data_IF_189617110549
#
_entry.id   IF_189617110549
#
_cell.length_a   1.000
_cell.length_b   1.000
_cell.length_c   1.000
_cell.angle_alpha   90.00
_cell.angle_beta   90.00
_cell.angle_gamma   90.00
#
_symmetry.space_group_name_H-M   'P 1'
#
loop_
_entity.id
_entity.type
_entity.pdbx_description
1 polymer ?
#
# COMPACT_ATOMS: atom_id res chain seq x y z
N UNK A 1 24.25 -15.49 36.30
CA UNK A 1 22.92 -14.51 36.58
C UNK A 1 21.85 -14.59 35.82
N UNK A 2 20.60 -15.03 36.57
CA UNK A 2 19.30 -15.52 35.58
C UNK A 2 18.72 -14.03 36.21
N UNK A 3 18.46 -13.92 34.43
CA UNK A 3 17.52 -12.12 34.77
C UNK A 3 16.02 -12.52 35.23
N UNK A 4 15.87 -11.50 36.48
CA UNK A 4 14.34 -11.62 37.17
C UNK A 4 13.28 -11.96 35.89
N UNK A 5 11.73 -12.44 36.45
CA UNK A 5 11.05 -12.57 34.99
C UNK A 5 10.79 -11.58 34.37
N UNK A 6 10.84 -10.33 35.19
CA UNK A 6 10.17 -9.13 35.24
C UNK A 6 11.24 -8.17 33.76
N UNK A 7 12.58 -8.40 34.12
CA UNK A 7 13.70 -7.66 33.26
C UNK A 7 13.27 -8.36 31.65
N UNK A 8 13.28 -9.73 31.70
CA UNK A 8 12.63 -10.47 29.87
C UNK A 8 12.00 -9.82 29.74
N UNK A 9 10.44 -8.81 30.37
CA UNK A 9 9.38 -8.45 29.77
C UNK A 9 9.70 -7.15 29.37
N UNK A 10 10.77 -6.50 30.66
CA UNK A 10 10.52 -5.51 29.98
C UNK A 10 11.50 -5.23 28.52
N UNK A 11 12.61 -6.36 28.85
CA UNK A 11 13.33 -6.21 27.15
C UNK A 11 12.55 -6.45 25.82
N UNK A 12 11.49 -7.57 26.33
CA UNK A 12 10.95 -7.78 25.07
C UNK A 12 9.87 -6.77 24.23
N UNK A 13 9.37 -5.74 25.35
CA UNK A 13 8.54 -5.06 25.15
C UNK A 13 9.40 -3.79 24.58
N UNK A 14 10.25 -3.49 25.28
CA UNK A 14 11.55 -2.41 24.92
C UNK A 14 11.76 -2.68 22.96
N UNK A 15 12.13 -4.21 22.58
CA UNK A 15 12.61 -4.42 21.35
C UNK A 15 11.36 -4.27 20.54
N UNK A 16 9.74 -4.33 21.05
CA UNK A 16 8.67 -4.60 20.34
C UNK A 16 8.52 -3.04 19.85
N UNK A 17 8.39 -1.79 21.09
CA UNK A 17 8.87 -0.63 20.89
C UNK A 17 9.73 -0.11 19.84
N UNK A 18 10.89 -0.35 19.68
CA UNK A 18 12.54 0.19 19.13
C UNK A 18 11.96 -0.64 17.30
N UNK A 19 11.40 -1.82 17.49
CA UNK A 19 10.46 -2.23 16.25
C UNK A 19 10.03 -1.53 15.51
N UNK A 20 8.65 -0.66 16.41
CA UNK A 20 7.67 -0.09 16.03
C UNK A 20 8.31 1.56 15.48
N UNK A 21 9.10 1.58 16.33
CA UNK A 21 9.19 3.11 16.02
C UNK A 21 10.20 3.37 14.84
N UNK A 22 10.74 2.07 14.43
CA UNK A 22 11.80 2.11 13.00
C UNK A 22 10.93 1.74 12.28
N UNK A 23 9.45 0.92 12.28
CA UNK A 23 8.38 1.15 10.97
C UNK A 23 7.78 2.51 10.91
N UNK A 24 7.97 3.46 12.26
CA UNK A 24 7.33 4.93 11.48
C UNK A 24 8.53 5.40 10.75
N UNK A 25 9.85 5.25 10.84
CA UNK A 25 10.51 5.96 10.22
C UNK A 25 10.55 5.81 8.57
N UNK A 26 10.33 4.01 8.55
CA UNK A 26 10.17 4.02 7.10
C UNK A 26 8.65 4.02 6.71
N UNK A 27 8.34 5.52 6.60
CA UNK A 27 7.38 5.95 5.76
C UNK A 27 6.89 4.65 4.84
N UNK A 28 5.41 4.50 5.82
CA UNK A 28 4.88 3.02 4.86
C UNK A 28 4.59 3.42 3.59
N UNK A 29 5.52 2.53 2.76
CA UNK A 29 5.04 3.25 1.22
C UNK A 29 3.69 3.65 0.93
N UNK A 30 3.49 4.87 0.65
CA UNK A 30 2.60 5.49 0.29
C UNK A 30 1.90 4.34 -0.58
N UNK A 31 1.39 3.64 -0.64
CA UNK A 31 0.77 2.93 -1.35
C UNK A 31 -0.20 3.70 -1.73
N UNK A 32 0.31 4.49 -3.56
CA UNK A 32 -0.82 5.03 -4.28
C UNK A 32 -1.77 4.06 -4.53
N UNK A 33 -2.89 4.52 -3.76
CA UNK A 33 -4.00 3.25 -4.35
C UNK A 33 -4.95 4.68 -5.02
N UNK A 34 -4.73 3.80 -6.10
CA UNK A 34 -5.41 4.82 -7.11
C UNK A 34 -7.47 3.75 -7.38
N UNK A 35 -7.95 4.98 -6.41
CA UNK A 35 -9.12 4.90 -6.51
C UNK A 35 -10.42 5.07 -7.82
N UNK A 36 -11.33 4.63 -8.14
CA UNK A 36 -12.18 4.77 -9.12
C UNK A 36 -12.90 6.11 -8.49
N UNK A 37 -12.85 7.55 -9.12
CA UNK A 37 -13.63 8.65 -8.79
C UNK A 37 -14.61 9.38 -10.07
N UNK A 38 -15.98 9.44 -9.85
CA UNK A 38 -16.63 9.64 -10.79
C UNK A 38 -16.20 11.58 -11.44
N UNK A 39 -15.76 11.99 -10.55
CA UNK A 39 -14.82 13.23 -11.25
C UNK A 39 -13.29 12.77 -11.84
N UNK A 40 -12.66 11.82 -11.64
CA UNK A 40 -11.76 11.27 -12.74
C UNK A 40 -11.65 10.73 -13.97
N UNK A 41 -11.40 11.05 -14.57
CA UNK A 41 -11.16 10.55 -16.37
C UNK A 41 -10.65 8.94 -16.12
N UNK A 42 -11.00 7.92 -16.59
CA UNK A 42 -9.93 6.44 -16.46
C UNK A 42 -8.87 7.15 -17.27
N UNK A 43 -8.63 7.72 -18.50
CA UNK A 43 -7.16 7.99 -18.62
C UNK A 43 -6.45 8.46 -17.71
N UNK A 44 -6.80 9.41 -16.57
CA UNK A 44 -6.23 10.17 -15.83
C UNK A 44 -6.03 9.03 -14.69
N UNK A 45 -6.35 7.82 -14.21
CA UNK A 45 -6.60 7.30 -13.37
C UNK A 45 -5.59 5.86 -13.74
N UNK A 46 -5.66 5.64 -15.06
CA UNK A 46 -4.78 4.37 -15.87
C UNK A 46 -3.23 5.10 -15.61
N UNK A 47 -3.43 6.35 -15.77
CA UNK A 47 -1.91 6.64 -15.68
C UNK A 47 -0.70 7.11 -14.72
N UNK A 48 -2.30 7.29 -13.58
CA UNK A 48 -1.52 6.81 -12.01
C UNK A 48 -1.20 5.49 -11.61
N UNK A 49 -1.95 4.51 -12.12
CA UNK A 49 -1.93 3.17 -12.24
C UNK A 49 -0.13 2.77 -12.67
N UNK A 50 -0.12 3.24 -14.05
CA UNK A 50 1.33 3.07 -14.55
C UNK A 50 2.85 3.49 -13.46
N UNK A 51 2.27 4.53 -12.56
CA UNK A 51 2.96 4.78 -11.33
C UNK A 51 3.56 4.31 -10.38
N UNK A 52 2.51 3.14 -10.45
CA UNK A 52 2.91 1.55 -8.93
C UNK A 52 3.96 0.66 -9.37
N UNK A 53 4.26 -0.07 -10.55
CA UNK A 53 4.99 -0.85 -10.94
C UNK A 53 4.34 -1.81 -11.70
N UNK A 54 4.93 -2.64 -12.56
CA UNK A 54 4.44 -3.46 -13.57
C UNK A 54 3.20 -4.17 -12.97
N UNK A 55 3.36 -5.47 -11.69
CA UNK A 55 2.35 -5.90 -11.41
C UNK A 55 1.21 -5.27 -10.76
N UNK A 56 1.23 -4.14 -10.02
CA UNK A 56 0.56 -3.13 -9.43
C UNK A 56 -0.20 -2.56 -10.32
N UNK A 57 0.38 -1.90 -11.36
CA UNK A 57 -0.57 -1.62 -13.10
C UNK A 57 -1.20 -2.57 -13.18
N UNK A 58 -0.77 -3.71 -13.40
CA UNK A 58 -1.92 -4.83 -13.90
C UNK A 58 -3.17 -4.66 -13.01
N UNK A 59 -2.59 -5.11 -11.88
CA UNK A 59 -3.93 -4.60 -10.64
C UNK A 59 -4.90 -3.59 -10.44
N UNK A 60 -4.24 -2.32 -10.45
CA UNK A 60 -4.94 -1.45 -10.53
C UNK A 60 -5.93 -0.92 -12.07
N UNK A 61 -5.40 -1.54 -13.24
CA UNK A 61 -5.85 -1.22 -14.26
C UNK A 61 -7.28 -2.26 -14.23
N UNK A 62 -7.19 -3.56 -13.60
CA UNK A 62 -8.09 -5.16 -13.31
C UNK A 62 -9.22 -3.80 -12.64
N UNK A 63 -8.79 -3.65 -11.80
CA UNK A 63 -9.95 -2.93 -10.45
C UNK A 63 -10.88 -1.18 -10.98
N UNK A 64 -9.69 -0.78 -12.15
CA UNK A 64 -10.52 0.50 -12.76
C UNK A 64 -11.50 0.15 -13.73
N UNK A 65 -10.38 -0.69 -14.50
CA UNK A 65 -11.55 -1.33 -15.89
C UNK A 65 -12.62 -2.27 -14.99
N UNK A 66 -12.83 -2.58 -14.07
CA UNK A 66 -13.60 -3.36 -12.97
C UNK A 66 -15.54 -2.92 -13.82
N UNK A 67 -16.06 -3.85 -14.95
CA UNK A 67 -17.50 -3.56 -15.47
C UNK A 67 -17.51 -2.64 -17.26
N UNK A 68 -16.08 -2.07 -17.37
CA UNK A 68 -16.41 -1.29 -18.35
C UNK A 68 -15.77 -1.29 -19.58
N UNK A 69 -14.80 -2.65 -19.63
CA UNK A 69 -13.41 -3.23 -20.29
C UNK A 69 -14.00 -2.99 -22.08
N UNK A 70 -15.08 -2.71 -22.36
CA UNK A 70 -15.81 -2.99 -23.32
C UNK A 70 -16.42 -1.86 -23.76
N UNK A 71 -16.77 -0.58 -22.80
CA UNK A 71 -17.66 0.28 -23.43
C UNK A 71 -16.64 1.64 -22.95
N UNK A 72 -15.63 1.71 -22.19
CA UNK A 72 -14.70 2.30 -22.29
C UNK A 72 -13.21 2.70 -22.93
N UNK A 73 -12.91 3.12 -24.04
CA UNK A 73 -12.02 3.11 -24.71
C UNK A 73 -10.15 3.18 -23.98
N UNK A 74 -10.34 3.97 -22.87
CA UNK A 74 -9.22 4.07 -21.57
C UNK A 74 -8.92 2.58 -21.72
N UNK A 75 -9.52 1.87 -21.51
CA UNK A 75 -9.30 -0.07 -20.79
C UNK A 75 -9.53 -0.86 -21.47
N UNK A 76 -9.39 -0.46 -23.61
CA UNK A 76 -9.10 -1.34 -24.23
C UNK A 76 -7.10 -1.60 -24.49
#
# INVERSE_FOLDING_TARGET
MTAAPGDSDVALLTAMVAHAQRQDGTAAPMRDVVLRREEEETASLLQRCKQLGVIEAMLCRSRICSGRWDSDPACH
#
